data_IF_023248875257
#
_entry.id   IF_023248875257
#
_cell.length_a   1.000
_cell.length_b   1.000
_cell.length_c   1.000
_cell.angle_alpha   90.00
_cell.angle_beta   90.00
_cell.angle_gamma   90.00
#
_symmetry.space_group_name_H-M   'P 1'
#
loop_
_entity.id
_entity.type
_entity.pdbx_description
1 polymer ?
#
# COMPACT_ATOMS: atom_id res chain seq x y z
N UNK A 1 -6.97 23.43 5.33
CA UNK A 1 -6.84 21.93 5.42
C UNK A 1 -5.43 21.99 4.50
N UNK A 2 -4.08 21.93 4.75
CA UNK A 2 -3.18 21.69 4.11
C UNK A 2 -3.24 20.98 3.24
N UNK A 3 -2.97 21.05 1.62
CA UNK A 3 -2.79 20.10 1.12
C UNK A 3 -1.70 18.42 1.10
N UNK A 4 -2.55 17.47 0.04
CA UNK A 4 -1.62 16.40 0.77
C UNK A 4 -1.28 15.53 -0.64
N UNK A 5 -0.41 15.16 -0.98
CA UNK A 5 0.38 14.17 -2.04
C UNK A 5 0.64 12.83 -1.50
N UNK A 6 1.36 12.21 -2.86
CA UNK A 6 1.90 11.17 -2.73
C UNK A 6 3.34 10.96 -1.58
N UNK A 7 3.45 10.43 -0.46
CA UNK A 7 4.81 10.19 -0.08
C UNK A 7 5.67 10.03 -0.68
N UNK A 8 6.46 11.03 -2.08
CA UNK A 8 7.86 11.07 -2.73
C UNK A 8 8.92 11.12 -1.96
N UNK A 9 10.16 10.67 -1.86
CA UNK A 9 11.75 11.14 -1.80
C UNK A 9 12.28 11.71 -2.82
N UNK A 10 11.51 13.15 -3.37
CA UNK A 10 12.15 14.20 -4.47
C UNK A 10 13.45 13.83 -4.93
N UNK A 11 14.48 13.46 -3.94
CA UNK A 11 15.73 13.81 -4.37
C UNK A 11 16.37 12.30 -5.00
N UNK A 12 15.64 10.92 -4.85
CA UNK A 12 15.91 9.78 -4.96
C UNK A 12 14.72 9.18 -5.95
N UNK A 13 13.53 10.26 -6.01
CA UNK A 13 12.40 9.52 -7.09
C UNK A 13 11.91 8.48 -6.49
N UNK A 14 11.81 7.55 -5.31
CA UNK A 14 11.57 6.51 -4.20
C UNK A 14 10.05 6.92 -3.64
N UNK A 15 9.13 5.87 -3.74
CA UNK A 15 7.77 6.06 -3.08
C UNK A 15 7.81 5.43 -2.24
N UNK A 16 7.80 5.83 -0.60
CA UNK A 16 7.21 5.01 0.57
C UNK A 16 5.97 4.20 0.45
N UNK A 17 5.99 2.89 0.48
CA UNK A 17 4.68 2.52 0.32
C UNK A 17 4.36 1.57 1.92
N UNK A 18 3.07 1.50 2.21
CA UNK A 18 2.67 0.69 3.13
C UNK A 18 2.65 -0.86 3.32
N UNK A 19 3.35 -1.88 3.93
CA UNK A 19 2.75 -3.34 4.12
C UNK A 19 1.49 -3.10 4.65
N UNK A 20 0.05 -3.00 4.54
CA UNK A 20 -1.36 -2.80 5.20
C UNK A 20 -1.30 -4.99 5.63
N UNK A 21 -1.05 -5.04 6.39
CA UNK A 21 -1.62 -6.51 7.42
C UNK A 21 -2.20 -6.72 8.59
N UNK A 22 -2.10 -5.51 9.13
CA UNK A 22 -2.22 -5.70 10.21
C UNK A 22 -4.01 -5.83 10.54
N UNK A 23 -4.87 -5.69 9.50
CA UNK A 23 -6.36 -5.91 9.88
C UNK A 23 -6.86 -6.79 9.21
N UNK A 24 -5.80 -7.65 8.45
CA UNK A 24 -6.18 -9.01 7.84
C UNK A 24 -6.26 -10.28 8.64
N UNK A 25 -7.22 -11.33 8.75
CA UNK A 25 -7.14 -12.87 9.64
C UNK A 25 -6.11 -13.72 8.48
N UNK A 26 -5.28 -14.10 9.22
CA UNK A 26 -4.33 -15.03 8.54
C UNK A 26 -4.58 -16.57 9.31
N UNK A 27 -4.97 -17.17 8.31
CA UNK A 27 -5.75 -18.46 8.46
C UNK A 27 -4.41 -19.64 8.33
N UNK A 28 -4.13 -20.34 9.63
CA UNK A 28 -3.16 -21.22 9.83
C UNK A 28 -2.87 -22.20 8.66
N UNK A 29 -1.69 -22.36 8.30
CA UNK A 29 -1.21 -23.51 7.42
C UNK A 29 -0.74 -24.43 8.41
N UNK A 30 -0.88 -26.21 7.59
CA UNK A 30 -0.46 -27.18 8.24
C UNK A 30 0.32 -27.55 6.88
N UNK A 31 1.75 -27.59 6.74
CA UNK A 31 2.37 -28.51 5.58
C UNK A 31 2.09 -30.70 5.79
N UNK A 32 1.80 -30.69 4.69
CA UNK A 32 1.06 -31.96 4.92
C UNK A 32 2.19 -32.81 3.76
N UNK A 33 2.57 -32.50 3.63
CA UNK A 33 3.85 -33.03 2.06
C UNK A 33 3.33 -34.06 1.77
N UNK A 34 3.78 -35.75 1.43
CA UNK A 34 3.30 -36.67 0.72
C UNK A 34 1.97 -36.98 0.82
N UNK A 35 1.07 -37.40 0.54
CA UNK A 35 -0.09 -38.16 1.29
C UNK A 35 -0.49 -39.23 0.31
N UNK A 36 -0.98 -40.61 1.58
CA UNK A 36 -1.00 -41.54 0.61
C UNK A 36 -2.52 -41.83 -0.17
N UNK A 37 -1.96 -42.22 -1.19
CA UNK A 37 -3.37 -42.26 -2.56
C UNK A 37 -3.33 -41.38 -3.83
N UNK A 38 -2.40 -39.90 -3.59
CA UNK A 38 -2.21 -39.24 -3.83
C UNK A 38 -0.85 -39.23 -4.84
N UNK A 39 -0.76 -38.40 -5.89
CA UNK A 39 0.25 -37.81 -7.06
C UNK A 39 1.27 -37.62 -6.16
N UNK A 40 1.70 -38.08 -5.52
CA UNK A 40 3.07 -37.35 -4.64
C UNK A 40 4.64 -37.07 -5.57
N UNK A 41 4.72 -37.30 -6.65
CA UNK A 41 5.61 -37.11 -8.14
C UNK A 41 5.46 -35.70 -8.46
N UNK A 42 4.01 -35.18 -8.44
CA UNK A 42 4.21 -34.00 -9.18
C UNK A 42 3.97 -33.05 -8.13
N UNK A 43 2.91 -33.40 -7.19
CA UNK A 43 2.00 -32.50 -5.63
C UNK A 43 2.87 -32.37 -4.60
N UNK A 44 2.80 -31.73 -3.80
CA UNK A 44 2.97 -31.89 -2.08
C UNK A 44 1.43 -31.14 -1.58
N UNK A 45 1.25 -31.94 -0.71
CA UNK A 45 0.11 -30.77 -0.05
C UNK A 45 0.21 -30.28 0.94
N UNK A 46 -0.94 -29.66 1.41
CA UNK A 46 -0.69 -28.62 2.77
C UNK A 46 -2.33 -28.87 2.99
N UNK A 47 -2.84 -27.98 3.99
CA UNK A 47 -3.87 -27.48 4.77
C UNK A 47 -4.25 -26.51 5.63
N UNK A 48 -5.26 -25.90 5.21
CA UNK A 48 -5.24 -24.14 5.77
C UNK A 48 -7.05 -24.85 6.71
N UNK A 49 -6.58 -24.35 7.60
CA UNK A 49 -7.63 -24.71 9.03
C UNK A 49 -9.29 -23.13 8.71
N UNK A 50 -9.88 -23.24 8.25
CA UNK A 50 -11.11 -22.52 8.00
C UNK A 50 -12.20 -22.21 8.74
N UNK A 51 -13.32 -21.40 9.47
CA UNK A 51 -14.28 -21.23 9.73
C UNK A 51 -15.36 -22.02 9.59
N UNK A 52 -16.45 -22.72 10.28
CA UNK A 52 -17.50 -23.40 9.68
C UNK A 52 -18.26 -23.16 8.41
N UNK A 53 -18.57 -21.37 8.65
CA UNK A 53 -19.03 -20.27 7.83
C UNK A 53 -17.96 -19.65 6.39
N UNK A 54 -17.32 -20.51 6.41
CA UNK A 54 -15.92 -19.75 5.47
C UNK A 54 -16.48 -19.38 4.27
N UNK A 55 -17.53 -20.35 3.40
CA UNK A 55 -17.95 -20.20 2.49
C UNK A 55 -19.07 -18.94 2.33
N UNK A 56 -19.49 -18.76 2.74
CA UNK A 56 -20.42 -17.30 3.40
C UNK A 56 -19.72 -16.38 3.79
N UNK A 57 -18.45 -16.50 4.14
CA UNK A 57 -17.49 -15.21 4.35
C UNK A 57 -16.42 -14.84 3.39
N UNK A 58 -16.00 -16.27 2.56
CA UNK A 58 -15.16 -15.81 1.29
C UNK A 58 -15.29 -14.22 0.74
N UNK A 59 -14.49 -13.67 -0.08
CA UNK A 59 -14.92 -12.67 -0.85
C UNK A 59 -13.57 -12.40 -1.85
N UNK A 60 -13.71 -12.50 -3.11
CA UNK A 60 -12.07 -12.69 -3.82
C UNK A 60 -11.52 -10.92 -3.52
N UNK A 61 -12.37 -10.04 -2.86
CA UNK A 61 -11.49 -8.69 -2.97
C UNK A 61 -10.57 -8.89 -1.46
N UNK A 62 -11.35 -9.68 -0.68
CA UNK A 62 -10.18 -10.01 0.85
C UNK A 62 -8.96 -11.36 0.48
N UNK A 63 -9.71 -12.31 -0.30
CA UNK A 63 -9.13 -13.48 -0.22
C UNK A 63 -8.80 -14.39 1.14
N UNK A 64 -7.84 -15.24 1.16
CA UNK A 64 -7.34 -15.87 1.72
C UNK A 64 -6.05 -15.87 2.17
N UNK A 65 -5.47 -15.08 3.36
CA UNK A 65 -4.45 -14.81 4.22
C UNK A 65 -3.91 -16.08 4.70
N UNK A 66 -2.53 -16.09 4.21
CA UNK A 66 -1.98 -17.57 4.83
C UNK A 66 -0.01 -17.16 5.19
N UNK A 67 0.22 -17.66 6.33
CA UNK A 67 1.88 -17.73 6.05
C UNK A 67 2.25 -19.29 6.09
N UNK A 68 2.77 -19.51 4.29
CA UNK A 68 3.17 -20.58 4.44
C UNK A 68 4.92 -20.38 4.50
N UNK A 69 5.36 -21.27 5.45
CA UNK A 69 7.18 -21.30 5.82
C UNK A 69 7.65 -21.70 4.31
N UNK A 70 9.05 -21.06 3.94
CA UNK A 70 9.88 -22.02 2.97
C UNK A 70 9.85 -23.17 2.47
N UNK A 71 9.60 -23.78 1.80
CA UNK A 71 9.70 -25.28 1.67
C UNK A 71 10.50 -25.30 0.74
N UNK A 72 11.76 -26.14 0.48
CA UNK A 72 12.92 -26.01 -0.76
C UNK A 72 12.21 -27.44 -1.54
N UNK A 73 11.03 -27.30 -1.81
CA UNK A 73 10.66 -28.35 -3.05
C UNK A 73 10.43 -27.86 -4.20
N UNK A 74 10.59 -28.70 -4.98
CA UNK A 74 10.46 -28.72 -6.87
C UNK A 74 9.17 -29.16 -7.04
N UNK A 75 8.19 -28.96 -6.02
CA UNK A 75 6.75 -29.60 -6.53
C UNK A 75 5.52 -28.37 -6.78
N UNK A 76 4.37 -29.12 -6.91
CA UNK A 76 3.55 -28.11 -7.09
C UNK A 76 2.52 -28.17 -5.66
N UNK A 77 2.33 -27.10 -5.51
CA UNK A 77 1.42 -26.94 -4.05
C UNK A 77 0.05 -26.94 -4.09
N UNK A 78 -0.62 -28.38 -3.77
CA UNK A 78 -2.57 -28.49 -3.48
C UNK A 78 -2.30 -28.10 -2.28
N UNK A 79 -3.96 -27.68 -1.59
CA UNK A 79 -4.10 -27.29 -0.40
C UNK A 79 -5.68 -27.66 -0.53
N UNK A 80 -5.92 -28.02 0.87
CA UNK A 80 -7.38 -28.45 1.05
C UNK A 80 -7.79 -27.72 2.30
N UNK A 81 -8.94 -27.35 2.40
CA UNK A 81 -10.26 -26.44 3.73
C UNK A 81 -10.23 -27.14 4.50
N UNK A 82 -9.75 -27.22 6.20
CA UNK A 82 -10.56 -27.54 6.90
C UNK A 82 -11.49 -26.67 7.58
N UNK A 83 -12.71 -27.12 7.80
CA UNK A 83 -13.79 -26.43 8.31
C UNK A 83 -13.95 -27.17 9.45
N UNK A 84 -13.94 -26.32 10.77
CA UNK A 84 -13.68 -26.73 12.10
C UNK A 84 -15.87 -26.25 12.33
N UNK A 85 -16.06 -28.05 12.89
CA UNK A 85 -17.68 -27.91 12.84
C UNK A 85 -17.08 -27.31 14.55
N UNK A 86 -18.37 -27.23 15.33
CA UNK A 86 -18.72 -26.54 16.32
C UNK A 86 -18.66 -27.78 17.65
N UNK A 87 -19.18 -29.09 16.94
CA UNK A 87 -19.13 -30.47 17.42
C UNK A 87 -17.95 -31.52 17.39
N UNK A 88 -16.65 -30.85 17.36
CA UNK A 88 -15.50 -31.20 16.90
C UNK A 88 -15.29 -32.03 15.84
N UNK A 89 -16.23 -32.30 14.60
CA UNK A 89 -15.99 -32.68 13.56
C UNK A 89 -15.44 -32.02 12.02
N UNK A 90 -14.52 -32.44 11.46
CA UNK A 90 -13.95 -32.10 10.70
C UNK A 90 -14.67 -32.14 9.15
N UNK A 91 -15.07 -31.01 8.29
CA UNK A 91 -15.65 -30.95 7.15
C UNK A 91 -14.23 -30.50 5.99
N UNK A 92 -14.00 -30.99 5.25
CA UNK A 92 -13.29 -30.38 3.70
C UNK A 92 -14.17 -29.22 2.63
N UNK A 93 -13.74 -28.46 2.42
CA UNK A 93 -14.49 -27.43 1.26
C UNK A 93 -14.36 -28.38 -0.03
N UNK A 94 -15.27 -28.54 -1.07
CA UNK A 94 -15.24 -29.10 -1.81
C UNK A 94 -14.96 -27.89 -2.98
N UNK A 95 -14.14 -28.54 -4.03
CA UNK A 95 -13.77 -27.60 -5.40
C UNK A 95 -14.61 -28.40 -6.43
N UNK A 96 -16.07 -27.21 -6.91
CA UNK A 96 -17.02 -27.41 -7.49
C UNK A 96 -16.45 -27.90 -9.34
N UNK A 97 -15.45 -27.50 -9.67
CA UNK A 97 -15.06 -28.07 -11.20
C UNK A 97 -14.68 -29.22 -10.80
N UNK A 98 -14.13 -30.11 -10.39
CA UNK A 98 -13.92 -31.33 -10.18
C UNK A 98 -13.97 -32.27 -9.10
N UNK A 99 -15.30 -31.74 -8.13
CA UNK A 99 -15.54 -32.02 -6.79
C UNK A 99 -14.80 -33.03 -5.93
N UNK A 100 -13.22 -32.48 -6.07
CA UNK A 100 -12.45 -33.10 -5.41
C UNK A 100 -12.03 -32.14 -3.49
N UNK A 101 -11.65 -32.44 -3.13
CA UNK A 101 -10.89 -31.72 -1.87
C UNK A 101 -9.99 -30.90 -1.88
N UNK A 102 -9.28 -31.17 -3.23
CA UNK A 102 -7.95 -30.45 -3.53
C UNK A 102 -7.75 -29.01 -4.50
N UNK A 103 -7.54 -28.00 -4.28
CA UNK A 103 -7.47 -27.13 -5.25
C UNK A 103 -5.36 -26.60 -5.41
N UNK A 104 -5.15 -26.72 -6.14
CA UNK A 104 -4.03 -26.32 -6.97
C UNK A 104 -3.85 -25.10 -6.94
N UNK A 105 -2.85 -24.77 -6.49
CA UNK A 105 -2.14 -23.20 -6.48
C UNK A 105 -1.30 -23.26 -7.67
N UNK A 106 -1.63 -22.26 -8.21
CA UNK A 106 -1.14 -21.37 -9.31
C UNK A 106 -0.67 -20.07 -9.33
N UNK A 107 0.18 -19.78 -10.65
CA UNK A 107 0.57 -18.07 -10.53
C UNK A 107 -0.73 -16.97 -10.88
N UNK A 108 -1.26 -15.79 -10.71
CA UNK A 108 -2.08 -15.22 -11.37
C UNK A 108 -1.94 -15.37 -12.83
N UNK A 109 -1.71 -15.66 -13.39
CA UNK A 109 -1.42 -15.72 -15.10
C UNK A 109 -1.95 -17.43 -15.14
N UNK A 110 -2.20 -18.64 -14.67
CA UNK A 110 -3.00 -19.58 -14.30
C UNK A 110 -1.29 -20.07 -14.71
N UNK A 111 -0.20 -19.88 -14.36
CA UNK A 111 1.19 -20.68 -14.53
C UNK A 111 1.20 -21.63 -13.27
N UNK A 112 2.04 -22.66 -13.87
CA UNK A 112 2.43 -23.55 -13.12
C UNK A 112 3.83 -22.72 -11.91
N UNK A 113 3.55 -22.57 -10.71
CA UNK A 113 4.59 -22.38 -9.28
C UNK A 113 4.86 -23.75 -8.27
N UNK A 114 6.09 -23.19 -7.93
CA UNK A 114 6.95 -24.77 -7.55
C UNK A 114 7.24 -24.13 -6.33
N UNK A 115 6.80 -24.90 -5.26
CA UNK A 115 6.71 -24.86 -3.80
C UNK A 115 8.19 -23.65 -3.48
N UNK A 116 9.65 -24.13 -3.91
CA UNK A 116 10.96 -23.38 -3.67
C UNK A 116 10.85 -21.88 -4.32
N UNK A 117 10.17 -21.38 -5.30
CA UNK A 117 9.97 -20.41 -5.99
C UNK A 117 8.79 -19.15 -5.31
N UNK A 118 7.87 -19.97 -4.30
CA UNK A 118 6.82 -18.83 -3.25
C UNK A 118 7.44 -17.35 -2.89
N UNK A 119 8.90 -17.66 -2.30
CA UNK A 119 9.56 -16.51 -1.78
C UNK A 119 9.98 -15.85 -2.89
N UNK A 120 10.10 -15.33 -4.43
CA UNK A 120 9.88 -14.68 -5.10
C UNK A 120 8.96 -14.06 -5.15
N UNK A 121 7.72 -14.30 -4.79
CA UNK A 121 6.18 -13.21 -4.40
C UNK A 121 6.37 -13.03 -3.37
N UNK A 122 6.81 -13.30 -2.02
CA UNK A 122 6.40 -12.67 -1.23
C UNK A 122 8.12 -13.36 -0.12
N UNK A 123 9.04 -12.48 0.20
CA UNK A 123 9.90 -12.89 0.97
C UNK A 123 9.75 -13.01 2.13
N UNK A 124 8.52 -12.46 3.05
CA UNK A 124 8.19 -12.67 4.55
C UNK A 124 7.69 -13.90 4.50
N UNK A 125 7.21 -14.76 3.30
CA UNK A 125 6.07 -15.77 3.32
C UNK A 125 5.18 -15.71 3.98
N UNK A 126 4.35 -14.43 3.78
CA UNK A 126 2.90 -14.06 3.72
C UNK A 126 2.05 -14.15 2.54
N UNK A 127 1.11 -15.11 1.66
CA UNK A 127 0.29 -14.41 0.96
C UNK A 127 -1.14 -14.86 1.04
N UNK A 128 -1.71 -13.93 -0.36
CA UNK A 128 -2.95 -14.16 -0.48
C UNK A 128 -3.57 -15.29 -1.45
N UNK A 129 -4.28 -15.72 -1.24
CA UNK A 129 -4.52 -16.86 -1.94
C UNK A 129 -6.19 -16.11 -2.95
N UNK A 130 -6.43 -16.52 -3.82
CA UNK A 130 -7.79 -16.33 -4.45
C UNK A 130 -8.25 -17.33 -5.28
N UNK A 131 -9.57 -17.55 -4.67
CA UNK A 131 -10.29 -18.81 -5.51
C UNK A 131 -10.82 -18.42 -6.92
N UNK A 132 -10.30 -19.20 -7.90
CA UNK A 132 -10.80 -19.03 -9.13
C UNK A 132 -10.66 -20.36 -10.06
N UNK A 133 -11.85 -20.21 -10.68
CA UNK A 133 -12.24 -21.76 -11.26
C UNK A 133 -12.24 -23.29 -10.96
N UNK A 134 -11.96 -22.83 -9.61
CA UNK A 134 -11.37 -24.28 -9.04
C UNK A 134 -10.18 -24.57 -8.61
N UNK A 135 -8.88 -23.52 -9.14
CA UNK A 135 -8.28 -22.89 -8.56
C UNK A 135 -7.52 -22.24 -7.67
N UNK A 136 -6.48 -22.22 -7.12
CA UNK A 136 -5.87 -20.89 -6.09
C UNK A 136 -4.66 -19.79 -6.71
N UNK A 137 -4.96 -18.94 -6.94
CA UNK A 137 -4.27 -17.98 -7.66
C UNK A 137 -3.21 -17.35 -6.37
N UNK A 138 -1.80 -17.59 -6.78
CA UNK A 138 -0.98 -16.54 -5.49
C UNK A 138 -0.26 -15.27 -5.86
N UNK A 139 -1.09 -14.74 -4.90
CA UNK A 139 -0.40 -13.98 -4.87
C UNK A 139 0.47 -13.14 -3.41
N UNK A 140 1.09 -12.01 -3.18
CA UNK A 140 1.86 -11.56 -1.91
C UNK A 140 0.38 -10.98 -1.41
N UNK A 141 0.66 -11.26 0.02
CA UNK A 141 -0.16 -11.04 1.07
C UNK A 141 -0.05 -9.14 1.20
N UNK A 142 1.13 -8.58 0.51
CA UNK A 142 1.38 -7.05 0.95
C UNK A 142 0.39 -6.63 0.40
N UNK A 143 -0.85 -5.82 0.85
CA UNK A 143 -1.54 -5.06 0.17
C UNK A 143 -0.93 -3.62 0.19
N UNK A 144 -0.23 -3.37 -0.87
CA UNK A 144 1.01 -2.13 -0.87
C UNK A 144 0.20 -0.90 -1.82
N UNK A 145 -0.46 0.25 -0.60
CA UNK A 145 -0.47 1.23 -1.02
C UNK A 145 -0.04 2.45 -1.19
N UNK A 146 -0.06 3.66 -1.66
CA UNK A 146 0.69 5.00 -1.60
C UNK A 146 0.23 5.63 -0.01
N UNK A 147 1.52 5.77 0.52
CA UNK A 147 1.48 7.19 1.95
C UNK A 147 0.93 8.23 1.63
N UNK A 148 -0.25 9.03 1.94
CA UNK A 148 0.11 10.27 1.41
C UNK A 148 0.30 10.79 2.68
N UNK A 149 0.97 11.80 2.18
CA UNK A 149 1.87 12.92 3.52
C UNK A 149 1.02 14.53 2.68
N UNK A 150 1.42 15.48 3.92
CA UNK A 150 1.26 16.54 3.79
C UNK A 150 2.54 17.31 2.39
N UNK A 151 1.72 18.08 1.51
CA UNK A 151 2.99 18.37 0.57
C UNK A 151 3.45 19.65 0.87
N UNK A 152 3.89 19.92 1.64
CA UNK A 152 4.15 20.94 2.48
C UNK A 152 5.25 22.25 1.87
N UNK A 153 6.57 21.04 0.94
CA UNK A 153 7.24 21.94 0.72
C UNK A 153 6.44 22.35 -1.16
N UNK A 154 5.93 21.40 -1.73
CA UNK A 154 5.42 21.25 -3.11
C UNK A 154 4.81 22.91 -3.19
N UNK A 155 3.85 23.24 -2.11
CA UNK A 155 2.92 23.87 -1.97
C UNK A 155 3.24 25.06 -1.31
N UNK A 156 4.34 24.98 -0.82
CA UNK A 156 5.42 26.49 -0.31
C UNK A 156 5.82 26.81 -1.90
N UNK A 157 6.88 26.09 -2.65
CA UNK A 157 7.20 26.42 -3.65
C UNK A 157 5.79 27.11 -4.87
N UNK A 158 5.28 26.38 -5.18
CA UNK A 158 4.12 27.10 -5.82
C UNK A 158 3.24 28.20 -5.32
N UNK A 159 3.10 28.67 -4.37
CA UNK A 159 2.82 29.78 -3.94
C UNK A 159 3.55 30.55 -4.02
N UNK A 160 4.95 30.30 -3.52
CA UNK A 160 5.98 31.54 -4.21
C UNK A 160 6.21 31.81 -5.47
N UNK A 161 6.31 30.90 -6.17
CA UNK A 161 6.14 30.81 -8.16
C UNK A 161 4.64 31.45 -8.40
N UNK A 162 3.17 30.86 -7.98
CA UNK A 162 2.37 31.70 -8.49
C UNK A 162 2.01 33.36 -8.27
N UNK A 163 1.91 33.77 -8.90
CA UNK A 163 1.55 35.19 -9.52
C UNK A 163 -0.09 35.44 -9.28
N UNK A 164 -0.19 35.99 -8.21
CA UNK A 164 -2.10 36.41 -8.31
C UNK A 164 -2.46 37.08 -9.94
N UNK A 165 -3.83 36.41 -10.51
CA UNK A 165 -3.70 37.02 -11.88
C UNK A 165 -3.43 35.42 -12.98
N UNK A 166 -2.78 34.61 -12.68
CA UNK A 166 -1.82 33.68 -13.68
C UNK A 166 -2.93 32.09 -13.15
N UNK A 167 -3.54 32.40 -11.96
CA UNK A 167 -4.56 31.35 -11.26
C UNK A 167 -6.07 31.16 -12.37
N UNK A 168 -6.29 29.98 -13.11
CA UNK A 168 -7.81 30.75 -13.64
C UNK A 168 -8.59 30.22 -12.99
N UNK A 169 -8.60 29.49 -12.05
CA UNK A 169 -9.67 29.39 -10.93
C UNK A 169 -9.34 30.29 -9.44
N UNK A 170 -8.36 30.33 -9.25
CA UNK A 170 -7.73 31.28 -8.02
C UNK A 170 -7.03 32.55 -8.21
N UNK A 171 -7.81 33.29 -9.34
CA UNK A 171 -6.89 34.29 -9.65
C UNK A 171 -6.30 35.59 -8.71
N UNK A 172 -6.92 35.51 -7.20
CA UNK A 172 -6.14 35.93 -6.11
C UNK A 172 -5.32 35.44 -5.35
N UNK A 173 -5.34 34.07 -5.60
CA UNK A 173 -3.91 32.89 -4.99
C UNK A 173 -2.45 33.46 -5.79
N UNK A 174 -1.35 32.92 -4.46
CA UNK A 174 -0.18 33.25 -5.09
C UNK A 174 0.83 34.81 -4.28
N UNK A 175 1.74 34.36 -4.34
CA UNK A 175 3.02 35.26 -4.06
C UNK A 175 3.23 36.35 -4.79
N UNK A 176 3.61 35.36 -5.55
CA UNK A 176 4.74 35.70 -7.08
C UNK A 176 5.90 36.38 -6.45
N UNK A 177 6.52 35.70 -5.89
CA UNK A 177 8.23 36.08 -5.50
C UNK A 177 9.17 37.07 -6.08
N UNK A 178 8.62 37.09 -7.69
CA UNK A 178 9.31 37.51 -8.73
C UNK A 178 8.88 39.20 -8.85
N UNK A 179 7.81 39.81 -8.20
CA UNK A 179 7.41 41.09 -7.80
C UNK A 179 8.01 41.46 -7.09
N UNK A 180 8.84 40.76 -6.12
CA UNK A 180 10.10 41.34 -5.20
C UNK A 180 11.47 41.20 -5.08
N UNK A 181 12.05 40.89 -6.26
CA UNK A 181 13.58 40.42 -6.42
C UNK A 181 14.30 41.78 -6.37
N UNK A 182 13.40 43.20 -6.72
CA UNK A 182 14.19 44.02 -6.58
C UNK A 182 13.93 45.16 -5.82
N UNK A 183 12.71 44.82 -5.07
CA UNK A 183 11.91 45.67 -3.50
C UNK A 183 12.90 46.00 -2.53
N UNK A 184 12.66 47.12 -1.68
CA UNK A 184 13.60 46.83 -0.44
C UNK A 184 12.37 45.84 0.28
N UNK A 185 13.11 44.94 0.66
CA UNK A 185 12.15 43.57 1.47
C UNK A 185 11.87 44.08 3.14
N UNK A 186 12.54 45.38 3.72
CA UNK A 186 12.60 46.23 5.21
C UNK A 186 10.62 46.73 4.90
N UNK A 187 10.86 47.36 3.61
CA UNK A 187 10.00 48.16 3.51
C UNK A 187 8.97 47.66 2.64
N UNK A 188 8.73 46.32 2.20
CA UNK A 188 8.15 45.48 1.14
C UNK A 188 6.95 45.06 2.29
N UNK A 189 5.59 44.91 1.36
CA UNK A 189 4.73 44.11 2.17
C UNK A 189 4.60 42.63 2.10
N UNK A 190 5.81 42.31 1.49
CA UNK A 190 5.92 40.91 1.41
C UNK A 190 5.76 39.40 2.92
N UNK A 191 6.19 39.78 3.55
CA UNK A 191 6.12 39.31 5.26
C UNK A 191 4.56 39.53 5.47
N UNK A 192 3.65 40.26 5.07
CA UNK A 192 1.93 40.40 5.15
C UNK A 192 1.21 39.32 4.37
N UNK A 193 1.85 39.61 2.89
CA UNK A 193 1.19 38.83 1.88
C UNK A 193 1.75 37.69 1.94
N UNK A 194 3.45 36.73 2.46
CA UNK A 194 3.15 35.30 2.65
C UNK A 194 2.44 35.21 3.76
N UNK A 195 2.50 35.41 4.57
CA UNK A 195 1.81 34.99 5.53
C UNK A 195 -0.17 34.69 5.53
N UNK A 196 -0.31 35.53 4.70
CA UNK A 196 -1.60 35.85 4.18
C UNK A 196 -1.97 34.54 3.66
N UNK A 197 -0.84 34.50 2.43
CA UNK A 197 -0.99 33.14 1.47
C UNK A 197 -0.78 31.94 2.02
N UNK A 198 -0.22 32.01 2.93
CA UNK A 198 0.17 30.35 3.56
C UNK A 198 -0.70 30.05 4.31
N UNK A 199 -0.88 30.80 5.17
CA UNK A 199 -2.82 30.89 6.09
C UNK A 199 -3.69 30.95 5.57
N UNK A 200 -3.76 30.89 4.52
CA UNK A 200 -5.15 30.77 3.61
C UNK A 200 -4.98 29.43 3.23
N UNK A 201 -3.77 28.71 2.84
CA UNK A 201 -3.92 27.22 2.76
C UNK A 201 -3.53 26.49 3.61
N UNK A 202 -3.58 26.67 5.22
CA UNK A 202 -3.72 26.06 6.06
C UNK A 202 -1.70 25.64 6.66
N UNK A 203 -1.47 26.75 6.32
CA UNK A 203 0.02 26.61 6.66
C UNK A 203 0.29 27.56 7.76
N UNK A 204 1.39 27.86 8.41
CA UNK A 204 2.19 29.04 9.62
C UNK A 204 3.41 29.43 9.17
N UNK A 205 3.77 30.36 8.54
CA UNK A 205 5.08 30.76 8.32
C UNK A 205 5.58 30.72 9.43
N UNK A 206 6.70 29.65 10.25
CA UNK A 206 7.47 30.11 11.44
C UNK A 206 8.23 30.99 11.38
N UNK A 207 9.34 31.17 10.40
CA UNK A 207 10.17 31.74 10.03
C UNK A 207 10.59 32.19 8.72
N UNK A 208 10.77 33.38 8.14
CA UNK A 208 11.04 34.23 7.06
C UNK A 208 12.26 35.17 6.87
N UNK A 209 13.39 34.53 6.41
CA UNK A 209 13.95 35.97 6.21
C UNK A 209 14.80 36.10 4.80
N UNK A 210 15.45 36.95 4.19
CA UNK A 210 16.28 36.50 3.32
C UNK A 210 17.58 36.97 3.66
N UNK A 211 18.88 36.43 3.28
CA UNK A 211 20.04 36.50 3.03
C UNK A 211 20.45 37.81 2.46
N UNK A 212 20.89 38.81 2.76
CA UNK A 212 21.61 39.43 1.91
C UNK A 212 22.83 39.67 1.02
N UNK A 213 23.29 38.56 0.94
CA UNK A 213 24.83 38.29 0.35
C UNK A 213 24.14 37.30 -0.77
N UNK A 214 23.75 36.31 -0.44
CA UNK A 214 23.36 35.75 -1.39
C UNK A 214 21.72 35.67 -2.53
N UNK A 215 20.72 36.85 -1.77
CA UNK A 215 19.68 36.83 -2.05
C UNK A 215 18.36 35.63 -1.68
N UNK A 216 18.89 34.86 -1.39
CA UNK A 216 18.27 32.97 -0.95
C UNK A 216 17.17 33.94 0.13
N UNK A 217 15.94 33.63 -0.09
CA UNK A 217 15.02 33.52 1.29
C UNK A 217 14.25 32.09 1.90
N UNK A 218 14.88 32.31 2.76
CA UNK A 218 15.20 31.23 3.74
C UNK A 218 13.50 30.84 4.47
N UNK A 219 12.86 30.32 4.13
CA UNK A 219 11.18 30.19 4.21
C UNK A 219 11.00 28.35 5.33
N UNK A 220 10.62 28.83 6.43
CA UNK A 220 10.16 27.68 7.10
C UNK A 220 8.93 27.57 7.67
N UNK A 221 8.29 26.50 7.44
CA UNK A 221 6.55 26.81 7.50
C UNK A 221 6.17 24.97 7.90
N UNK A 222 5.73 25.31 8.67
CA UNK A 222 4.83 24.15 9.96
C UNK A 222 3.00 24.45 8.86
N UNK A 223 2.52 23.34 9.63
CA UNK A 223 0.47 23.41 9.45
C UNK A 223 0.18 24.17 10.42
N UNK A 224 -0.74 24.53 10.12
CA UNK A 224 -2.02 24.92 10.83
C UNK A 224 -2.61 23.80 11.71
N UNK A 225 -2.53 23.31 12.89
CA UNK A 225 -3.20 22.77 13.75
C UNK A 225 -4.38 22.91 13.58
N UNK A 226 -5.03 22.05 13.41
CA UNK A 226 -6.96 22.19 13.12
C UNK A 226 -7.36 21.48 14.43
N UNK A 227 -7.48 21.76 15.82
CA UNK A 227 -8.20 21.60 16.74
C UNK A 227 -9.94 21.07 16.40
#
# INVERSE_FOLDING_TARGET
MARQDINMNASHGEVNMTDNLTDKRIYPFEYLGDVQGMDTQRYTYGEIRVPGNFENRYSDKDGIHVHIPYIPQYKELKIRFAMEKGNGGESYLRNRSDNSIWFTVLTPDMGTVYLSAFRIVNETNNFNLILHDGKLLLYSANETDFIIKLSLEQTKVFLLKAAAGNLYQHPTTGVGLIRYLHGNFENSNLPGKLQQEFEADGMIVKNAYMDSQTGELLLDVTEKQTD
#
